data_IF_790983522741
#
_entry.id   IF_790983522741
#
_cell.length_a   1.000
_cell.length_b   1.000
_cell.length_c   1.000
_cell.angle_alpha   90.00
_cell.angle_beta   90.00
_cell.angle_gamma   90.00
#
_symmetry.space_group_name_H-M   'P 1'
#
loop_
_entity.id
_entity.type
_entity.pdbx_description
1 polymer ?
#
# COMPACT_ATOMS: atom_id res chain seq x y z
N UNK A 1 2.76 5.99 -15.33
CA UNK A 1 2.79 4.47 -14.63
C UNK A 1 4.73 4.68 -14.45
N UNK A 2 5.68 3.46 -13.82
CA UNK A 2 6.78 3.94 -13.16
C UNK A 2 7.94 3.63 -14.19
N UNK A 3 7.10 3.12 -15.58
CA UNK A 3 8.58 2.99 -17.13
C UNK A 3 9.12 1.58 -16.26
N UNK A 4 9.56 1.26 -15.35
CA UNK A 4 10.10 0.37 -14.65
C UNK A 4 9.58 -1.24 -14.88
N UNK A 5 10.25 -2.24 -14.61
CA UNK A 5 9.76 -3.17 -13.79
C UNK A 5 9.36 -3.29 -12.49
N UNK A 6 7.97 -3.73 -12.13
CA UNK A 6 7.44 -3.54 -10.87
C UNK A 6 7.37 -4.97 -10.04
N UNK A 7 8.51 -5.01 -8.40
CA UNK A 7 7.70 -6.25 -8.22
C UNK A 7 6.40 -6.43 -7.07
N UNK A 8 5.70 -6.92 -6.78
CA UNK A 8 4.70 -7.36 -5.56
C UNK A 8 4.57 -8.65 -5.25
N UNK A 9 4.36 -8.89 -4.01
CA UNK A 9 4.09 -10.24 -3.54
C UNK A 9 2.51 -10.74 -3.59
N UNK A 10 2.03 -11.29 -3.77
CA UNK A 10 0.57 -11.91 -3.83
C UNK A 10 0.98 -12.94 -2.62
N UNK A 11 -0.62 -12.79 -1.28
CA UNK A 11 -0.66 -14.36 -1.07
C UNK A 11 -2.08 -14.52 -1.49
N UNK A 12 -2.05 -15.54 -2.03
CA UNK A 12 -3.97 -15.92 -1.68
C UNK A 12 -3.80 -17.10 -1.23
N UNK A 13 -4.90 -16.73 0.07
CA UNK A 13 -5.32 -17.68 0.68
C UNK A 13 -6.46 -19.24 -0.03
N UNK A 14 -6.68 -20.14 0.56
CA UNK A 14 -7.50 -21.45 -0.27
C UNK A 14 -8.42 -21.35 -0.75
N UNK A 15 -9.04 -20.58 -0.08
CA UNK A 15 -10.85 -19.98 -1.20
C UNK A 15 -10.44 -19.41 -1.88
N UNK A 16 -9.06 -19.12 -2.30
CA UNK A 16 -8.88 -18.31 -4.13
C UNK A 16 -8.91 -19.17 -4.64
N UNK A 17 -10.31 -19.46 -5.75
CA UNK A 17 -9.85 -20.45 -6.92
C UNK A 17 -9.98 -19.73 -8.12
N UNK A 18 -9.88 -20.42 -9.22
CA UNK A 18 -11.05 -19.92 -10.00
C UNK A 18 -12.31 -19.75 -10.48
N UNK A 19 -13.19 -20.90 -9.72
CA UNK A 19 -14.03 -20.38 -9.55
C UNK A 19 -14.95 -19.53 -8.35
N UNK A 20 -13.77 -18.80 -7.64
CA UNK A 20 -14.76 -18.24 -6.60
C UNK A 20 -13.12 -17.04 -6.22
N UNK A 21 -13.80 -16.07 -6.03
CA UNK A 21 -12.58 -14.50 -5.96
C UNK A 21 -12.67 -14.02 -4.39
N UNK A 22 -11.64 -13.85 -4.16
CA UNK A 22 -11.62 -13.56 -2.78
C UNK A 22 -11.26 -11.65 -2.78
N UNK A 23 -11.52 -10.86 -1.20
CA UNK A 23 -11.56 -9.59 -1.63
C UNK A 23 -10.21 -9.49 -0.91
N UNK A 24 -9.71 -8.31 -1.39
CA UNK A 24 -7.97 -8.09 -1.53
C UNK A 24 -7.81 -7.09 -0.89
N UNK A 25 -6.35 -7.36 0.38
CA UNK A 25 -6.06 -6.09 1.40
C UNK A 25 -4.43 -5.49 0.51
N UNK A 26 -4.49 -4.49 0.26
CA UNK A 26 -3.01 -3.78 -0.16
C UNK A 26 -2.14 -3.53 0.87
N UNK A 27 -1.36 -4.30 0.76
CA UNK A 27 -0.46 -3.25 1.88
C UNK A 27 0.89 -2.66 1.39
N UNK A 28 1.00 -1.24 1.88
CA UNK A 28 1.84 -0.35 1.34
C UNK A 28 3.13 -0.27 2.46
N UNK A 29 4.44 -0.71 2.22
CA UNK A 29 4.93 -1.01 2.93
C UNK A 29 5.87 0.76 3.41
N UNK A 30 6.72 0.84 3.89
CA UNK A 30 7.31 1.98 4.50
C UNK A 30 8.78 2.12 3.91
N UNK A 31 9.46 3.12 4.22
CA UNK A 31 10.83 3.33 3.71
C UNK A 31 11.63 2.24 4.03
N UNK A 32 13.08 2.09 2.81
CA UNK A 32 13.82 0.90 2.75
C UNK A 32 12.88 -0.36 2.81
N UNK A 33 11.80 -0.31 2.72
CA UNK A 33 11.18 -1.72 2.47
C UNK A 33 11.12 -1.85 0.90
N UNK A 34 11.10 -3.56 0.27
CA UNK A 34 10.60 -3.85 -0.72
C UNK A 34 9.22 -4.97 -0.56
N UNK A 35 8.83 -5.44 -1.71
CA UNK A 35 7.50 -6.49 -1.48
C UNK A 35 7.67 -7.21 -1.03
N UNK A 36 8.73 -7.92 -0.29
CA UNK A 36 8.70 -9.49 0.47
C UNK A 36 8.43 -9.12 2.27
N UNK A 37 8.90 -7.93 2.34
CA UNK A 37 9.05 -7.52 3.97
C UNK A 37 7.82 -8.01 4.79
N UNK A 38 6.91 -7.68 4.41
CA UNK A 38 5.57 -7.45 4.72
C UNK A 38 5.06 -8.97 4.93
N UNK A 39 5.36 -9.94 3.93
CA UNK A 39 5.42 -11.37 4.09
C UNK A 39 5.71 -12.04 5.05
N UNK A 40 7.44 -11.69 5.26
CA UNK A 40 8.24 -12.46 5.88
C UNK A 40 8.41 -11.77 7.12
N UNK A 41 7.93 -11.09 7.67
CA UNK A 41 8.07 -10.37 9.35
C UNK A 41 6.88 -10.28 9.66
N UNK A 42 5.69 -9.76 9.15
CA UNK A 42 4.25 -9.71 9.43
C UNK A 42 3.21 -10.36 10.14
N UNK A 43 3.53 -11.60 9.61
CA UNK A 43 2.97 -12.81 9.88
C UNK A 43 1.20 -13.13 9.88
N UNK A 44 1.10 -11.63 8.77
CA UNK A 44 -0.32 -11.33 8.36
C UNK A 44 -0.63 -12.54 7.27
N UNK A 45 -0.18 -13.42 6.64
CA UNK A 45 -0.55 -14.70 6.25
C UNK A 45 -1.07 -15.62 6.96
N UNK A 46 -0.93 -15.68 7.97
CA UNK A 46 -1.74 -16.63 8.99
C UNK A 46 -3.08 -16.26 9.29
N UNK A 47 -3.45 -15.13 9.83
CA UNK A 47 -4.61 -14.50 9.60
C UNK A 47 -5.63 -14.26 8.27
N UNK A 48 -4.73 -13.65 7.13
CA UNK A 48 -5.19 -13.69 6.24
C UNK A 48 -6.16 -14.93 5.60
N UNK A 49 -5.06 -16.13 5.70
CA UNK A 49 -5.55 -17.61 5.40
C UNK A 49 -6.96 -17.92 6.19
N UNK A 50 -6.74 -17.28 7.82
CA UNK A 50 -7.95 -17.71 8.68
C UNK A 50 -9.57 -16.72 8.40
N UNK A 51 -9.11 -16.28 7.70
CA UNK A 51 -10.19 -15.10 7.03
C UNK A 51 -10.38 -14.70 5.30
N UNK A 52 -10.10 -15.58 4.75
CA UNK A 52 -10.25 -16.23 3.59
C UNK A 52 -9.75 -14.75 2.58
N UNK A 53 -9.26 -13.88 3.00
CA UNK A 53 -8.46 -12.67 2.02
C UNK A 53 -7.30 -12.65 1.64
N UNK A 54 -7.23 -11.98 0.39
CA UNK A 54 -5.85 -11.92 -0.58
C UNK A 54 -4.77 -10.92 0.35
N UNK A 55 -3.66 -10.80 0.48
CA UNK A 55 -2.91 -10.40 0.80
C UNK A 55 -1.83 -9.54 -0.84
N UNK A 56 -1.85 -7.89 -1.34
CA UNK A 56 -1.13 -7.82 -2.28
C UNK A 56 0.04 -6.93 -1.57
N UNK A 57 1.24 -6.76 -1.92
CA UNK A 57 2.42 -6.07 -1.38
C UNK A 57 3.20 -5.68 -2.34
N UNK A 58 3.19 -4.54 -3.02
CA UNK A 58 3.87 -3.95 -4.28
C UNK A 58 5.25 -3.23 -3.04
N UNK A 59 6.23 -3.09 -4.03
CA UNK A 59 7.23 -2.56 -3.86
C UNK A 59 7.11 -0.95 -4.17
N UNK A 60 8.18 -0.56 -3.09
CA UNK A 60 7.85 0.88 -2.03
C UNK A 60 8.30 1.87 -3.32
N UNK A 61 9.02 1.50 -4.01
CA UNK A 61 9.52 2.81 -5.25
C UNK A 61 9.92 1.47 -6.80
N UNK A 62 10.25 2.63 -7.98
CA UNK A 62 10.66 2.03 -9.28
C UNK A 62 12.07 1.35 -8.77
N UNK A 63 12.44 0.31 -9.64
CA UNK A 63 13.41 -0.45 -9.38
C UNK A 63 14.24 -0.30 -10.73
N UNK A 64 15.74 -0.49 -10.32
CA UNK A 64 16.52 -0.98 -11.33
C UNK A 64 16.82 0.05 -12.60
N UNK A 65 16.56 1.83 -12.24
CA UNK A 65 17.07 2.74 -12.59
C UNK A 65 17.99 3.70 -11.86
N UNK A 66 18.72 4.19 -12.86
CA UNK A 66 20.02 4.86 -12.04
C UNK A 66 19.46 6.49 -12.56
N UNK A 67 19.48 7.02 -11.45
CA UNK A 67 18.99 8.48 -10.98
C UNK A 67 19.97 9.06 -10.18
N UNK A 68 20.72 10.41 -10.53
CA UNK A 68 21.69 11.12 -10.04
C UNK A 68 20.61 11.60 -8.26
N UNK A 69 21.08 10.62 -6.78
CA UNK A 69 20.24 11.55 -5.91
C UNK A 69 19.58 10.34 -5.79
N UNK A 70 19.28 9.26 -6.33
CA UNK A 70 18.27 8.43 -5.87
C UNK A 70 18.56 7.73 -4.92
N UNK A 71 19.64 7.33 -4.59
CA UNK A 71 20.42 6.27 -3.45
C UNK A 71 21.18 7.27 -2.71
N UNK A 72 21.07 8.49 -2.45
CA UNK A 72 22.30 9.23 -1.60
C UNK A 72 21.65 9.02 0.06
N UNK A 73 20.39 8.88 -0.04
CA UNK A 73 19.58 9.25 1.11
C UNK A 73 18.71 7.44 1.52
N UNK A 74 18.43 7.16 2.33
CA UNK A 74 17.54 6.03 2.61
C UNK A 74 15.94 7.01 2.88
N UNK A 75 16.13 7.75 3.03
CA UNK A 75 14.89 8.32 3.34
C UNK A 75 14.34 9.03 1.68
N UNK A 76 14.84 8.85 0.78
CA UNK A 76 14.59 9.82 -0.39
C UNK A 76 15.20 8.70 -1.70
N UNK A 77 14.32 8.98 -2.41
CA UNK A 77 14.54 7.92 -3.40
C UNK A 77 14.08 6.40 -3.80
N UNK A 78 15.14 5.45 -3.96
CA UNK A 78 14.97 3.95 -4.12
C UNK A 78 14.96 3.77 -2.80
N UNK A 79 13.64 2.78 -2.74
CA UNK A 79 12.96 2.29 -1.45
C UNK A 79 12.26 3.21 -0.53
N UNK A 80 12.18 4.63 -1.25
CA UNK A 80 11.63 5.89 -0.45
C UNK A 80 10.39 6.70 -1.45
N UNK A 81 9.79 5.73 -2.98
CA UNK A 81 8.76 6.53 -3.61
C UNK A 81 7.64 7.18 -2.98
N UNK A 82 7.53 7.35 -1.44
CA UNK A 82 6.22 8.21 -1.24
C UNK A 82 5.24 8.22 -1.40
N UNK A 83 4.44 7.05 -2.64
CA UNK A 83 3.02 6.67 -3.18
C UNK A 83 2.47 8.20 -3.37
N UNK A 84 4.00 8.85 -4.12
CA UNK A 84 3.44 9.97 -5.29
C UNK A 84 3.57 10.38 -6.36
N UNK A 85 3.10 10.64 -6.99
CA UNK A 85 3.41 11.57 -8.87
C UNK A 85 4.23 12.38 -8.77
N UNK A 86 5.46 12.24 -8.73
CA UNK A 86 6.40 13.16 -9.19
C UNK A 86 6.06 14.10 -9.90
N UNK A 87 6.32 16.00 -10.02
CA UNK A 87 6.43 16.63 -11.04
C UNK A 87 7.94 16.80 -11.44
N UNK A 88 8.41 17.04 -10.57
CA UNK A 88 9.92 17.49 -11.06
C UNK A 88 10.89 16.69 -12.09
N UNK A 89 10.94 17.33 -13.40
CA UNK A 89 11.21 16.59 -14.80
C UNK A 89 12.36 15.48 -14.02
N UNK A 90 13.21 15.29 -13.74
CA UNK A 90 14.25 14.68 -12.91
C UNK A 90 13.46 13.40 -12.64
N UNK A 91 12.44 13.02 -12.12
CA UNK A 91 11.34 12.23 -11.55
C UNK A 91 10.46 11.81 -11.86
N UNK A 92 9.50 12.80 -12.37
CA UNK A 92 8.41 12.12 -13.05
C UNK A 92 8.30 11.19 -14.07
N UNK A 93 9.54 11.38 -14.71
CA UNK A 93 9.40 9.65 -16.01
C UNK A 93 8.90 8.22 -15.14
N UNK A 94 9.64 8.51 -13.79
CA UNK A 94 9.60 6.68 -12.93
C UNK A 94 8.87 7.01 -11.80
N UNK A 95 9.38 7.92 -10.79
CA UNK A 95 8.50 8.46 -9.64
C UNK A 95 6.99 8.66 -9.61
N UNK A 96 6.26 7.44 -10.07
CA UNK A 96 4.75 7.75 -10.26
C UNK A 96 4.03 6.41 -9.15
N UNK A 97 4.10 6.57 -7.89
CA UNK A 97 3.93 5.46 -7.68
C UNK A 97 2.32 5.68 -6.90
N UNK A 98 1.79 6.59 -7.24
CA UNK A 98 0.50 7.07 -6.83
C UNK A 98 -0.56 6.40 -8.06
N UNK A 99 0.24 6.96 -9.19
CA UNK A 99 -0.76 6.23 -10.30
C UNK A 99 -0.47 4.69 -10.23
N UNK A 100 0.87 4.05 -10.02
CA UNK A 100 0.80 2.83 -9.93
C UNK A 100 0.03 2.09 -9.15
N UNK A 101 0.07 2.36 -8.14
CA UNK A 101 -1.01 1.69 -6.42
C UNK A 101 -1.93 2.11 -6.96
N UNK A 102 -3.12 3.12 -7.26
CA UNK A 102 -4.19 3.64 -7.73
C UNK A 102 -5.26 3.07 -9.02
N UNK A 103 -4.18 2.98 -9.97
CA UNK A 103 -4.52 2.76 -11.28
C UNK A 103 -4.10 1.48 -12.01
N UNK A 104 -2.44 1.54 -12.11
CA UNK A 104 -1.80 0.02 -12.44
C UNK A 104 -2.32 -1.23 -12.02
N UNK A 105 -1.74 -1.03 -10.43
CA UNK A 105 -1.84 -2.42 -9.63
C UNK A 105 -3.04 -2.60 -9.32
N UNK A 106 -4.09 -1.41 -8.69
CA UNK A 106 -5.70 -1.57 -9.18
C UNK A 106 -6.29 -1.73 -10.20
N UNK A 107 -5.94 -1.44 -11.54
CA UNK A 107 -7.25 -2.34 -12.87
C UNK A 107 -7.77 -3.09 -12.01
N UNK A 108 -7.86 -3.80 -11.23
CA UNK A 108 -8.90 -4.45 -9.94
C UNK A 108 -9.25 -3.61 -8.77
N UNK A 109 -9.55 -2.25 -8.96
CA UNK A 109 -10.67 -1.77 -7.86
C UNK A 109 -9.41 -0.85 -7.39
N UNK A 110 -10.20 0.67 -6.93
CA UNK A 110 -9.83 1.61 -6.01
C UNK A 110 -9.29 1.59 -4.40
N UNK A 111 -8.29 2.63 -4.17
CA UNK A 111 -8.01 2.96 -3.07
C UNK A 111 -8.15 4.26 -2.65
N UNK A 112 -8.26 4.64 -1.54
CA UNK A 112 -8.52 5.97 -0.37
C UNK A 112 -7.23 7.00 -0.03
N UNK A 113 -7.45 7.76 -0.53
CA UNK A 113 -6.19 8.98 0.15
C UNK A 113 -7.22 10.00 1.20
N UNK A 114 -6.63 9.77 2.42
CA UNK A 114 -7.76 10.64 3.46
C UNK A 114 -7.03 11.97 3.74
N UNK A 115 -6.13 12.13 3.34
CA UNK A 115 -5.27 13.50 3.57
C UNK A 115 -5.75 14.32 2.60
N UNK A 116 -5.57 13.99 1.42
CA UNK A 116 -6.31 14.37 -0.03
C UNK A 116 -7.65 14.74 0.04
N UNK A 117 -8.54 13.66 0.55
CA UNK A 117 -9.62 14.10 0.83
C UNK A 117 -10.12 15.13 2.18
N UNK A 118 -9.27 15.04 3.30
CA UNK A 118 -9.30 15.86 3.86
C UNK A 118 -8.90 17.71 3.27
N UNK A 119 -8.07 17.90 2.65
CA UNK A 119 -7.50 18.96 1.94
C UNK A 119 -8.77 19.60 1.26
N UNK A 120 -9.01 18.52 0.28
CA UNK A 120 -10.45 18.78 -0.80
C UNK A 120 -11.78 19.25 -0.26
N UNK A 121 -11.84 18.25 1.09
CA UNK A 121 -12.94 18.88 1.72
C UNK A 121 -12.91 20.35 2.06
N UNK A 122 -12.13 20.44 2.76
CA UNK A 122 -11.50 22.14 3.48
C UNK A 122 -11.52 23.21 2.27
N UNK A 123 -11.20 22.87 1.20
CA UNK A 123 -11.42 23.56 -0.08
C UNK A 123 -12.51 23.95 -0.32
N UNK A 124 -13.58 22.89 -0.48
CA UNK A 124 -15.09 23.15 -1.27
C UNK A 124 -15.90 23.70 -0.33
N UNK A 125 -15.37 23.80 1.06
CA UNK A 125 -16.19 23.64 2.46
C UNK A 125 -17.03 23.23 2.86
N UNK A 126 -17.12 21.63 2.47
CA UNK A 126 -17.78 20.57 2.43
C UNK A 126 -17.09 20.05 4.35
N UNK A 127 -18.45 19.74 4.71
CA UNK A 127 -18.12 19.00 6.60
C UNK A 127 -17.64 17.68 6.01
N UNK A 128 -16.60 17.54 6.97
CA UNK A 128 -15.73 16.34 6.77
C UNK A 128 -16.38 16.27 8.66
N UNK A 129 -15.78 14.59 8.87
CA UNK A 129 -15.67 13.92 10.06
C UNK A 129 -14.29 12.95 10.09
N UNK A 130 -13.19 13.44 10.28
CA UNK A 130 -11.82 12.51 10.24
C UNK A 130 -11.57 12.05 11.37
N UNK A 131 -11.06 10.99 11.70
CA UNK A 131 -10.74 10.42 13.01
C UNK A 131 -9.35 9.75 12.83
N UNK A 132 -8.11 10.64 13.39
CA UNK A 132 -6.76 10.38 13.60
C UNK A 132 -6.51 9.42 15.21
N UNK A 133 -5.60 8.58 15.35
CA UNK A 133 -5.43 8.12 16.41
C UNK A 133 -3.80 8.60 16.49
N UNK A 134 -3.42 8.79 17.61
CA UNK A 134 -2.43 9.75 18.40
C UNK A 134 -1.43 8.57 19.23
N UNK A 135 -0.26 8.37 18.58
CA UNK A 135 0.87 7.46 19.09
C UNK A 135 0.83 6.22 18.20
N UNK A 136 0.12 6.61 16.85
CA UNK A 136 0.68 5.73 15.61
C UNK A 136 1.71 5.90 15.26
N UNK A 137 2.64 5.49 15.68
CA UNK A 137 4.22 5.59 14.19
C UNK A 137 3.95 4.02 13.62
N UNK A 138 4.89 4.64 12.43
CA UNK A 138 5.06 3.72 11.16
C UNK A 138 6.23 2.21 11.47
N UNK A 139 6.57 2.60 12.83
CA UNK A 139 7.76 1.93 13.17
C UNK A 139 7.19 0.24 13.07
N UNK A 140 8.19 -0.88 12.54
CA UNK A 140 8.02 -2.22 12.19
C UNK A 140 7.14 -2.76 13.25
N UNK A 141 7.72 -2.33 14.90
CA UNK A 141 7.07 -3.25 16.24
C UNK A 141 5.56 -3.14 16.17
N UNK A 142 5.36 -1.38 15.94
CA UNK A 142 4.05 -1.03 16.04
C UNK A 142 2.96 -1.91 15.22
N UNK A 143 3.09 -1.46 14.03
CA UNK A 143 2.62 -2.26 12.98
C UNK A 143 1.95 -3.57 13.11
N UNK A 144 3.21 -4.35 13.11
CA UNK A 144 2.77 -5.82 13.86
C UNK A 144 2.15 -6.49 14.71
N UNK A 145 2.42 -5.45 15.93
CA UNK A 145 1.16 -5.75 17.35
C UNK A 145 -0.31 -5.54 16.91
N UNK A 146 -0.28 -4.60 15.99
CA UNK A 146 -1.85 -4.64 15.69
C UNK A 146 -2.14 -5.10 14.39
N UNK A 147 -1.36 -5.42 13.69
CA UNK A 147 -1.62 -6.00 12.01
C UNK A 147 -2.42 -7.42 12.08
N UNK A 148 -3.04 -8.06 13.41
CA UNK A 148 -3.62 -8.69 13.35
C UNK A 148 -5.39 -8.38 13.39
N UNK A 149 -5.18 -7.31 14.45
CA UNK A 149 -6.73 -6.57 14.55
C UNK A 149 -6.91 -5.61 13.42
N UNK A 150 -5.92 -5.43 12.79
CA UNK A 150 -6.39 -4.08 11.36
C UNK A 150 -6.57 -5.54 10.53
N UNK A 151 -6.01 -6.66 9.87
CA UNK A 151 -6.62 -7.63 9.39
C UNK A 151 -8.16 -8.40 9.23
N UNK A 152 -8.44 -8.04 10.72
CA UNK A 152 -9.54 -8.51 11.09
C UNK A 152 -10.42 -7.36 10.93
N UNK A 153 -9.76 -6.12 11.71
CA UNK A 153 -11.06 -5.30 10.89
C UNK A 153 -11.25 -5.02 9.40
N UNK A 154 -10.83 -5.24 8.77
CA UNK A 154 -10.81 -5.30 7.21
C UNK A 154 -11.25 -6.41 6.73
N UNK A 155 -11.43 -7.60 7.20
CA UNK A 155 -11.88 -8.81 7.08
C UNK A 155 -13.54 -8.77 7.01
N UNK A 156 -13.68 -8.57 8.30
CA UNK A 156 -14.93 -7.84 9.20
C UNK A 156 -16.18 -6.81 7.99
N UNK A 157 -15.35 -6.17 7.70
CA UNK A 157 -15.68 -5.24 6.23
C UNK A 157 -16.08 -5.70 5.28
N UNK A 158 -15.26 -6.42 4.69
CA UNK A 158 -15.05 -7.03 3.17
C UNK A 158 -15.75 -8.55 3.28
N UNK A 159 -16.01 -9.11 4.12
CA UNK A 159 -16.53 -10.31 4.27
C UNK A 159 -18.28 -10.61 4.79
N UNK A 160 -18.34 -8.88 5.60
CA UNK A 160 -19.72 -8.90 5.56
C UNK A 160 -21.01 -8.30 4.95
N UNK A 161 -20.32 -8.41 3.11
CA UNK A 161 -21.48 -8.35 2.68
C UNK A 161 -22.16 -9.03 1.78
N UNK A 162 -23.14 -9.19 1.94
CA UNK A 162 -24.54 -10.47 1.99
C UNK A 162 -24.99 -9.09 0.34
#
# INVERSE_FOLDING_TARGET
>A
MTRTTMQFCVFLPKEATDAAKVPAIYYLAGLTCNEELMQIKGGAQRMAAKRGVALITPDTSPRGISIEGDSDNWDFGTGAGFYVDAKEPKWAENYNMYSYVTKELPGSHKQLLPEAFEAACQKVGQPLTLRMQDGYDHGYYFVSSFMEDHINHHADVLLTTV
#
